data_IF_119751286546
#
_entry.id   IF_119751286546
#
_cell.length_a   1.000
_cell.length_b   1.000
_cell.length_c   1.000
_cell.angle_alpha   90.00
_cell.angle_beta   90.00
_cell.angle_gamma   90.00
#
_symmetry.space_group_name_H-M   'P 1'
#
loop_
_entity.id
_entity.type
_entity.pdbx_description
1 polymer ?
#
# COMPACT_ATOMS: atom_id res chain seq x y z
N UNK A 1 13.54 4.04 4.73
CA UNK A 1 13.54 2.38 5.70
C UNK A 1 13.44 1.04 4.90
N UNK A 2 13.97 -0.09 5.29
CA UNK A 2 14.02 -0.39 4.17
C UNK A 2 13.25 -1.71 4.35
N UNK A 3 12.79 -2.54 2.88
CA UNK A 3 11.86 -3.79 2.94
C UNK A 3 11.22 -4.87 3.69
N UNK A 4 11.84 -4.90 4.45
CA UNK A 4 11.63 -5.95 5.74
C UNK A 4 10.47 -5.20 6.61
N UNK A 5 11.11 -3.83 6.86
CA UNK A 5 10.90 -3.23 7.95
C UNK A 5 9.15 -2.40 7.45
N UNK A 6 9.39 -2.25 6.19
CA UNK A 6 8.07 -1.86 5.30
C UNK A 6 7.03 -2.81 5.29
N UNK A 7 7.32 -4.24 4.97
CA UNK A 7 6.53 -5.24 5.05
C UNK A 7 5.88 -5.52 6.52
N UNK A 8 6.93 -5.56 7.53
CA UNK A 8 6.46 -5.62 9.17
C UNK A 8 5.03 -4.99 9.14
N UNK A 9 5.98 -3.74 9.11
CA UNK A 9 4.72 -2.70 9.37
C UNK A 9 3.61 -2.77 8.48
N UNK A 10 3.18 -3.03 7.03
CA UNK A 10 2.34 -2.50 6.82
C UNK A 10 1.51 -4.30 6.71
N UNK A 11 1.99 -5.33 7.18
CA UNK A 11 1.28 -6.77 7.34
C UNK A 11 0.54 -6.70 8.72
N UNK A 12 1.36 -6.07 9.82
CA UNK A 12 0.67 -5.47 11.05
C UNK A 12 -0.61 -4.70 11.36
N UNK A 13 -0.52 -3.94 10.42
CA UNK A 13 -1.76 -2.68 9.56
C UNK A 13 -2.52 -3.31 9.19
N UNK A 14 -2.52 -4.21 7.74
CA UNK A 14 -3.31 -5.17 7.57
C UNK A 14 -4.14 -6.08 8.57
N UNK A 15 -3.31 -6.84 9.84
CA UNK A 15 -3.99 -7.71 10.62
C UNK A 15 -5.18 -6.93 11.29
N UNK A 16 -4.60 -5.32 11.62
CA UNK A 16 -5.50 -4.66 12.43
C UNK A 16 -6.59 -4.08 11.99
N UNK A 17 -6.92 -3.46 10.38
CA UNK A 17 -7.86 -2.89 9.55
C UNK A 17 -8.43 -3.81 8.47
N UNK A 18 -8.02 -5.17 8.32
CA UNK A 18 -8.83 -5.52 7.31
C UNK A 18 -10.15 -5.93 7.23
N UNK A 19 -10.32 -5.89 6.08
CA UNK A 19 -12.23 -5.84 6.05
C UNK A 19 -12.09 -7.37 5.27
N UNK A 20 -13.38 -7.61 5.12
CA UNK A 20 -13.89 -9.15 4.33
C UNK A 20 -13.96 -8.46 2.92
N UNK A 21 -13.00 -8.82 1.93
CA UNK A 21 -14.25 -8.54 0.29
C UNK A 21 -14.90 -9.62 0.21
N UNK A 22 -16.41 -9.01 -0.64
CA UNK A 22 -17.67 -9.86 -0.70
C UNK A 22 -17.60 -11.64 -0.23
N UNK A 23 -16.87 -12.67 -0.95
CA UNK A 23 -17.04 -14.02 -0.92
C UNK A 23 -16.06 -14.55 0.22
N UNK A 24 -15.88 -13.60 1.65
CA UNK A 24 -15.28 -13.76 2.90
C UNK A 24 -14.11 -14.90 2.76
N UNK A 25 -13.36 -14.85 1.17
CA UNK A 25 -11.59 -15.30 1.54
C UNK A 25 -10.66 -14.48 0.92
N UNK A 26 -11.03 -13.53 0.65
CA UNK A 26 -10.40 -12.07 0.34
C UNK A 26 -10.40 -11.22 1.51
N UNK A 27 -9.61 -10.20 1.80
CA UNK A 27 -9.41 -9.27 2.68
C UNK A 27 -8.65 -8.34 2.32
N UNK A 28 -9.25 -7.01 2.42
CA UNK A 28 -8.19 -6.02 1.96
C UNK A 28 -8.23 -4.56 3.35
N UNK A 29 -7.14 -4.30 3.32
CA UNK A 29 -6.79 -3.01 3.81
C UNK A 29 -6.03 -2.04 3.22
N UNK A 30 -6.83 -0.93 3.37
CA UNK A 30 -6.66 0.58 2.83
C UNK A 30 -5.69 1.73 3.15
N UNK A 31 -5.14 2.59 2.63
CA UNK A 31 -3.67 3.96 3.71
C UNK A 31 -4.17 4.89 2.49
N UNK A 32 -4.44 5.80 2.98
CA UNK A 32 -3.98 7.14 2.22
C UNK A 32 -3.20 7.90 2.78
N UNK A 33 -2.29 8.90 1.99
CA UNK A 33 -1.52 9.46 1.98
C UNK A 33 -1.95 10.93 1.37
N UNK A 34 -2.08 11.99 1.91
CA UNK A 34 -2.43 13.22 1.18
C UNK A 34 -1.53 14.39 1.36
N UNK A 35 -0.91 14.25 0.15
CA UNK A 35 0.20 15.35 0.24
C UNK A 35 0.17 16.26 -0.76
N UNK A 36 0.71 17.90 -0.18
CA UNK A 36 0.07 19.30 -1.45
C UNK A 36 0.75 18.71 -2.65
N UNK A 37 0.83 17.62 -3.06
CA UNK A 37 0.93 17.35 -4.50
C UNK A 37 0.44 16.36 -5.38
N UNK A 38 -0.21 15.93 -4.32
CA UNK A 38 -1.86 15.14 -4.46
C UNK A 38 -2.15 14.17 -3.20
N UNK A 39 -2.95 13.08 -4.06
CA UNK A 39 -3.54 11.55 -2.96
C UNK A 39 -2.57 10.59 -3.90
N UNK A 40 -2.16 9.69 -2.85
CA UNK A 40 -1.30 8.31 -2.96
C UNK A 40 -2.15 7.57 -2.08
N UNK A 41 -2.89 6.62 -2.78
CA UNK A 41 -3.53 5.73 -1.84
C UNK A 41 -3.17 4.07 -2.41
N UNK A 42 -2.74 3.12 -1.37
CA UNK A 42 -2.52 1.70 -1.28
C UNK A 42 -3.92 1.05 -0.80
N UNK A 43 -3.84 0.28 -1.88
CA UNK A 43 -5.03 -0.95 -1.48
C UNK A 43 -4.28 -2.19 -1.24
N UNK A 44 -3.84 -3.07 -0.32
CA UNK A 44 -3.29 -4.29 0.23
C UNK A 44 -4.59 -5.34 0.15
N UNK A 45 -4.75 -6.21 -0.84
CA UNK A 45 -5.72 -7.36 -0.95
C UNK A 45 -4.55 -8.63 -0.54
N UNK A 46 -5.02 -9.51 0.28
CA UNK A 46 -5.06 -10.71 0.39
C UNK A 46 -6.42 -11.89 0.29
N UNK A 47 -6.21 -12.94 -0.48
CA UNK A 47 -6.73 -14.26 -1.03
C UNK A 47 -5.80 -15.08 -1.02
N UNK A 48 -6.45 -16.52 -1.34
CA UNK A 48 -6.16 -17.86 -1.69
C UNK A 48 -4.89 -18.05 -2.64
N UNK A 49 -4.82 -17.16 -3.23
CA UNK A 49 -4.10 -17.08 -4.84
C UNK A 49 -2.68 -15.94 -4.56
N UNK A 50 -3.28 -15.18 -3.62
CA UNK A 50 -1.54 -14.44 -3.19
C UNK A 50 -2.25 -13.22 -2.53
N UNK A 51 -0.88 -12.64 -2.85
CA UNK A 51 -1.03 -10.58 -1.83
C UNK A 51 -0.91 -9.67 -3.41
N UNK A 52 -2.32 -9.24 -3.40
CA UNK A 52 -2.18 -8.22 -4.46
C UNK A 52 -2.08 -6.79 -3.76
N UNK A 53 -1.47 -5.79 -4.74
CA UNK A 53 -1.31 -4.58 -4.38
C UNK A 53 -2.24 -3.34 -5.48
N UNK A 54 -2.68 -2.61 -5.31
CA UNK A 54 -3.77 -1.54 -6.39
C UNK A 54 -3.12 0.13 -5.81
N UNK A 55 -2.97 0.50 -6.70
CA UNK A 55 -2.20 1.58 -6.32
C UNK A 55 -2.86 3.17 -7.03
N UNK A 56 -3.53 3.67 -6.22
CA UNK A 56 -3.78 4.98 -7.01
C UNK A 56 -3.25 6.27 -6.91
N UNK A 57 -3.44 7.32 -7.98
CA UNK A 57 -2.70 8.50 -8.11
C UNK A 57 -4.18 9.72 -8.35
N UNK A 58 -4.48 10.30 -6.93
CA UNK A 58 -5.48 11.23 -7.44
C UNK A 58 -6.68 10.47 -8.01
N UNK A 59 -7.03 9.29 -7.07
CA UNK A 59 -8.12 8.53 -7.27
C UNK A 59 -7.71 7.49 -8.59
N UNK A 60 -6.83 7.63 -9.32
CA UNK A 60 -6.97 7.04 -10.34
C UNK A 60 -5.75 5.64 -10.17
N UNK A 61 -6.21 4.86 -10.89
CA UNK A 61 -5.77 3.37 -10.64
C UNK A 61 -4.55 3.32 -11.39
N UNK A 62 -3.11 3.56 -11.46
CA UNK A 62 -1.83 3.57 -11.79
C UNK A 62 -1.11 2.63 -11.74
N UNK A 63 -1.11 1.31 -10.96
CA UNK A 63 -0.39 0.25 -10.93
C UNK A 63 -1.74 -0.84 -10.54
N UNK A 64 -1.70 -2.21 -10.52
CA UNK A 64 -2.53 -3.41 -9.76
C UNK A 64 -0.75 -4.63 -10.13
N UNK A 65 -0.57 -5.02 -8.84
CA UNK A 65 0.54 -5.77 -9.06
C UNK A 65 0.63 -6.94 -7.61
N UNK A 66 1.17 -8.47 -8.14
CA UNK A 66 1.28 -9.30 -7.27
C UNK A 66 2.19 -9.09 -6.75
N UNK A 67 2.34 -9.61 -5.44
CA UNK A 67 3.52 -10.24 -4.54
C UNK A 67 4.06 -8.87 -3.91
N UNK A 68 5.38 -9.18 -2.57
CA UNK A 68 6.08 -7.75 -2.24
C UNK A 68 7.17 -6.99 -3.11
N UNK A 69 7.57 -7.93 -4.16
CA UNK A 69 8.98 -7.64 -4.47
C UNK A 69 8.32 -6.62 -5.84
N UNK A 70 7.00 -7.10 -6.63
CA UNK A 70 6.32 -6.26 -7.41
C UNK A 70 6.19 -4.79 -7.26
N UNK A 71 5.27 -4.80 -5.81
CA UNK A 71 5.13 -3.46 -4.66
C UNK A 71 6.05 -2.56 -4.60
N UNK A 72 7.71 -3.07 -4.37
CA UNK A 72 8.84 -2.21 -4.11
C UNK A 72 8.73 -1.49 -5.61
N UNK A 73 9.20 -2.40 -6.41
CA UNK A 73 9.49 -2.06 -7.71
C UNK A 73 8.48 -1.01 -8.55
N UNK A 74 7.46 -1.20 -8.02
CA UNK A 74 6.11 -0.39 -8.53
C UNK A 74 5.85 1.18 -7.58
N UNK A 75 6.60 0.77 -6.85
CA UNK A 75 6.33 2.24 -5.99
C UNK A 75 8.02 3.04 -5.76
N UNK A 76 8.62 2.45 -6.23
CA UNK A 76 10.03 3.43 -7.29
C UNK A 76 9.50 3.91 -8.51
N UNK A 77 8.76 3.50 -9.89
CA UNK A 77 8.44 4.05 -10.63
C UNK A 77 7.37 5.31 -9.94
N UNK A 78 6.80 4.68 -9.11
CA UNK A 78 5.32 6.15 -8.71
C UNK A 78 5.92 6.99 -8.35
N UNK A 79 7.17 7.11 -7.27
CA UNK A 79 7.85 7.86 -6.57
C UNK A 79 8.71 8.55 -7.68
N UNK A 80 9.26 7.89 -9.16
CA UNK A 80 9.57 9.16 -9.81
C UNK A 80 8.62 9.41 -11.12
N UNK A 81 7.68 8.89 -10.86
CA UNK A 81 6.45 9.43 -11.76
C UNK A 81 5.83 10.77 -11.34
N UNK A 82 5.87 11.08 -9.89
CA UNK A 82 4.89 11.26 -9.41
C UNK A 82 5.82 12.00 -7.98
N UNK A 83 6.59 12.84 -7.98
CA UNK A 83 7.53 13.27 -7.15
C UNK A 83 6.67 13.77 -6.16
N UNK A 84 7.08 13.97 -4.92
CA UNK A 84 6.62 14.65 -3.68
C UNK A 84 5.28 13.46 -3.00
N UNK A 85 4.45 12.33 -4.17
CA UNK A 85 4.04 11.39 -3.09
C UNK A 85 4.34 10.72 -2.15
N UNK A 86 5.29 9.93 -2.60
CA UNK A 86 5.63 8.62 -2.00
C UNK A 86 6.96 9.37 -1.02
N UNK A 87 6.69 9.32 0.25
CA UNK A 87 7.53 9.46 1.11
C UNK A 87 7.35 7.55 2.40
N UNK A 88 8.68 7.13 1.94
CA UNK A 88 8.28 5.63 2.27
C UNK A 88 8.38 5.62 4.34
N UNK A 89 9.39 6.70 4.01
CA UNK A 89 9.82 6.52 5.79
C UNK A 89 8.16 7.06 6.62
N UNK A 90 8.13 8.62 6.51
CA UNK A 90 6.80 8.96 6.66
C UNK A 90 5.40 8.19 6.61
N UNK A 91 5.10 7.75 5.63
CA UNK A 91 3.85 6.49 5.28
C UNK A 91 4.12 5.43 5.95
N UNK A 92 5.24 4.96 6.49
CA UNK A 92 5.25 3.65 7.20
C UNK A 92 5.55 3.87 8.81
N UNK A 93 6.13 5.16 8.78
CA UNK A 93 5.45 5.44 10.33
C UNK A 93 4.49 5.93 10.94
N UNK A 94 3.69 6.64 10.10
CA UNK A 94 2.32 7.06 10.29
C UNK A 94 1.54 5.61 10.41
N UNK A 95 2.08 4.64 9.30
CA UNK A 95 1.03 3.53 9.71
C UNK A 95 1.21 2.55 10.88
N UNK A 96 2.86 2.71 11.43
CA UNK A 96 3.55 1.95 12.42
C UNK A 96 3.02 2.79 13.59
N UNK A 97 2.43 4.32 13.64
CA UNK A 97 1.73 4.73 14.61
C UNK A 97 0.05 4.47 14.89
N UNK A 98 -0.30 3.88 13.93
CA UNK A 98 -2.03 3.74 13.91
C UNK A 98 -2.06 2.06 13.89
N UNK A 99 -0.77 0.86 14.31
CA UNK A 99 -1.52 0.03 14.77
C UNK A 99 -1.17 -0.43 16.54
#
# INVERSE_FOLDING_TARGET
>A
MDQKNIRRIFEAYFEKYKKTEGDKKAWSAFWTEITPDGTLEINLTKCPKGTTFKIFVNKKKVAEVLEWVNFFTTMETVANRYPGLYDAEKIFNDMEFMI
#
